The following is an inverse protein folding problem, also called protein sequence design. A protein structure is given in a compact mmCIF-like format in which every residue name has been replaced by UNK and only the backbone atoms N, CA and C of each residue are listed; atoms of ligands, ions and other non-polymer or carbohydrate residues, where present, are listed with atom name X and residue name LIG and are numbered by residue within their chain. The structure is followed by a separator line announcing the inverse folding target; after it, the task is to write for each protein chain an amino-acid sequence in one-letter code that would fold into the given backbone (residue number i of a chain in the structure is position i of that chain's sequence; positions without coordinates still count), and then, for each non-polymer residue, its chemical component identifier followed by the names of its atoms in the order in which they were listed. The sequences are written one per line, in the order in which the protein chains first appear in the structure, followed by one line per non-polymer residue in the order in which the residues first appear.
data_IF_826292433861
#
_entry.id   IF_826292433861
#
_cell.length_a   1.000
_cell.length_b   1.000
_cell.length_c   1.000
_cell.angle_alpha   90.00
_cell.angle_beta   90.00
_cell.angle_gamma   90.00
#
_symmetry.space_group_name_H-M   'P 1'
#
loop_
_entity.id
_entity.type
_entity.pdbx_description
1 polymer ?
#
# COMPACT_ATOMS: atom_id res chain seq x y z
N UNK A 1 62.78 25.83 -22.48
CA UNK A 1 61.35 26.23 -23.00
C UNK A 1 60.75 25.13 -23.19
N UNK A 2 59.91 24.59 -22.31
CA UNK A 2 59.15 23.79 -22.06
C UNK A 2 57.59 23.74 -21.17
N UNK A 3 56.86 24.47 -22.23
CA UNK A 3 55.40 24.58 -21.62
C UNK A 3 54.55 23.72 -21.10
N UNK A 4 53.87 23.82 -19.91
CA UNK A 4 53.43 23.37 -19.07
C UNK A 4 51.75 23.67 -19.50
N UNK A 5 51.04 22.65 -20.07
CA UNK A 5 49.94 22.73 -20.03
C UNK A 5 49.03 22.41 -18.80
N UNK A 6 47.86 23.74 -18.46
CA UNK A 6 47.21 23.26 -17.66
C UNK A 6 45.82 22.14 -17.91
N UNK A 7 45.66 21.40 -18.06
CA UNK A 7 44.41 20.60 -17.94
C UNK A 7 43.43 20.96 -17.15
N UNK A 8 42.86 22.01 -17.77
CA UNK A 8 41.25 22.01 -16.92
C UNK A 8 40.28 20.83 -16.91
N UNK A 9 39.85 20.55 -15.44
CA UNK A 9 38.62 19.71 -15.09
C UNK A 9 37.63 20.43 -15.48
N UNK A 10 36.86 19.60 -16.01
CA UNK A 10 35.39 20.14 -16.07
C UNK A 10 34.77 20.15 -15.27
N UNK A 11 34.61 21.43 -14.35
CA UNK A 11 33.34 21.66 -13.57
C UNK A 11 32.06 21.20 -13.76
N UNK A 12 31.34 20.18 -13.19
CA UNK A 12 29.92 19.48 -13.30
C UNK A 12 29.35 20.36 -13.14
N UNK A 13 28.82 21.31 -13.45
CA UNK A 13 27.58 21.97 -12.64
C UNK A 13 26.02 20.95 -12.47
N UNK A 14 26.25 20.86 -11.09
CA UNK A 14 24.84 19.70 -10.80
C UNK A 14 24.33 20.97 -10.82
N UNK A 15 23.14 20.88 -11.56
CA UNK A 15 21.79 22.04 -11.42
C UNK A 15 20.76 20.79 -10.71
N UNK A 16 21.21 21.53 -8.83
CA UNK A 16 20.55 21.15 -7.95
C UNK A 16 19.07 22.26 -8.65
N UNK A 17 17.79 22.02 -9.13
CA UNK A 17 16.36 22.32 -9.38
C UNK A 17 15.68 22.33 -7.87
N UNK A 18 15.96 23.13 -7.08
CA UNK A 18 15.14 23.24 -5.69
C UNK A 18 13.77 23.86 -6.18
N UNK A 19 12.70 23.56 -5.87
CA UNK A 19 11.52 23.32 -5.82
C UNK A 19 11.17 24.28 -5.05
N UNK A 20 11.11 25.20 -4.03
CA UNK A 20 10.49 25.63 -3.25
C UNK A 20 8.88 25.69 -3.22
N UNK A 21 8.04 25.52 -3.02
CA UNK A 21 6.31 25.07 -3.03
C UNK A 21 6.20 26.49 -1.98
N UNK A 22 7.11 26.94 -1.24
CA UNK A 22 6.68 28.17 -0.05
C UNK A 22 5.48 27.53 0.96
N UNK A 23 5.51 26.31 1.56
CA UNK A 23 5.15 25.96 2.50
C UNK A 23 5.96 25.27 2.97
N UNK A 24 6.29 25.53 4.16
CA UNK A 24 7.28 25.16 5.29
C UNK A 24 6.68 23.43 5.69
N UNK A 25 5.68 22.84 5.04
CA UNK A 25 5.36 21.41 5.39
C UNK A 25 6.32 20.24 5.12
N UNK A 26 6.85 19.68 5.88
CA UNK A 26 7.77 18.73 5.40
C UNK A 26 6.67 17.90 4.46
N UNK A 27 7.52 16.90 3.78
CA UNK A 27 6.68 15.65 3.05
C UNK A 27 6.15 14.84 3.58
N UNK A 28 5.15 14.09 3.48
CA UNK A 28 4.66 13.17 4.40
C UNK A 28 5.80 11.95 4.58
N UNK A 29 5.68 10.88 6.16
CA UNK A 29 6.68 9.95 5.76
C UNK A 29 6.74 8.76 4.59
N UNK A 30 7.63 8.23 4.02
CA UNK A 30 6.72 6.95 3.65
C UNK A 30 6.27 6.11 4.57
N UNK A 31 5.47 5.24 3.62
CA UNK A 31 4.95 4.08 3.95
C UNK A 31 4.80 3.08 3.29
N UNK A 32 4.85 1.61 3.77
CA UNK A 32 4.08 0.38 2.82
C UNK A 32 2.96 -0.04 3.36
N UNK A 33 2.20 -0.33 2.40
CA UNK A 33 0.92 -0.94 2.54
C UNK A 33 0.75 -2.75 2.86
N UNK A 34 0.69 -3.45 3.32
CA UNK A 34 0.29 -4.89 3.36
C UNK A 34 -0.79 -5.19 4.20
N UNK A 35 -0.94 -6.88 3.54
CA UNK A 35 -2.22 -7.11 3.86
C UNK A 35 -1.43 -8.74 4.45
N UNK A 36 -1.91 -9.06 5.84
CA UNK A 36 -1.60 -10.23 6.43
C UNK A 36 -2.43 -10.87 5.97
N UNK A 37 -1.82 -12.71 5.54
CA UNK A 37 -3.11 -13.85 5.21
C UNK A 37 -3.06 -14.52 6.38
N UNK A 38 -4.62 -14.69 6.34
CA UNK A 38 -5.79 -15.37 7.89
C UNK A 38 -6.50 -16.38 7.19
N UNK A 39 -6.93 -17.31 7.95
CA UNK A 39 -7.48 -18.50 7.78
C UNK A 39 -8.23 -18.70 8.87
N UNK A 40 -9.93 -18.87 8.95
CA UNK A 40 -10.68 -19.19 9.78
C UNK A 40 -11.31 -20.84 9.18
N UNK A 41 -11.48 -21.60 9.97
CA UNK A 41 -12.85 -22.79 9.33
C UNK A 41 -13.79 -22.40 8.95
N UNK A 42 -14.28 -23.08 7.66
CA UNK A 42 -15.56 -22.28 6.99
C UNK A 42 -17.10 -22.75 8.07
N UNK A 43 -17.28 -23.89 8.67
CA UNK A 43 -17.93 -23.55 9.29
C UNK A 43 -18.42 -24.90 9.38
N UNK A 44 -20.04 -25.35 9.64
CA UNK A 44 -20.56 -26.47 9.70
C UNK A 44 -21.22 -25.65 8.04
N UNK A 45 -22.07 -27.46 7.52
CA UNK A 45 -22.86 -27.06 6.53
C UNK A 45 -23.69 -26.23 6.44
N UNK A 46 -23.59 -25.08 5.88
CA UNK A 46 -24.69 -23.95 5.11
C UNK A 46 -24.47 -23.23 6.44
N UNK A 47 -23.09 -22.86 7.50
CA UNK A 47 -22.97 -21.60 7.97
C UNK A 47 -22.06 -20.60 6.88
N UNK A 48 -22.17 -19.32 7.52
CA UNK A 48 -21.22 -18.07 6.58
C UNK A 48 -20.79 -17.25 7.79
N UNK A 49 -19.42 -18.00 7.69
CA UNK A 49 -17.91 -17.24 8.61
C UNK A 49 -17.87 -15.96 7.88
N UNK A 50 -16.99 -14.99 8.62
CA UNK A 50 -16.63 -13.90 8.36
C UNK A 50 -15.08 -13.58 8.30
N UNK A 51 -14.45 -14.07 7.62
CA UNK A 51 -12.94 -14.19 7.35
C UNK A 51 -12.66 -12.36 7.00
N UNK A 52 -11.28 -11.89 7.87
CA UNK A 52 -11.11 -10.64 7.87
C UNK A 52 -9.80 -10.37 7.66
N UNK A 53 -9.64 -10.09 6.44
CA UNK A 53 -8.30 -9.50 6.37
C UNK A 53 -8.01 -8.05 6.26
N UNK A 54 -6.56 -7.83 7.53
CA UNK A 54 -6.52 -7.08 7.68
C UNK A 54 -5.14 -5.81 7.03
N UNK A 55 -5.39 -4.96 6.79
CA UNK A 55 -4.54 -4.37 6.33
C UNK A 55 -3.94 -2.87 6.94
N UNK A 56 -2.39 -3.14 7.06
CA UNK A 56 -1.93 -2.48 7.33
C UNK A 56 -0.50 -1.76 7.31
N UNK A 57 -0.28 -0.25 7.60
CA UNK A 57 0.58 0.61 6.74
C UNK A 57 1.66 0.81 8.10
N UNK A 58 3.30 1.02 7.42
CA UNK A 58 3.66 1.17 8.31
C UNK A 58 3.89 2.68 9.42
N UNK A 59 3.72 3.70 8.54
CA UNK A 59 3.21 4.59 9.09
C UNK A 59 2.55 5.72 8.45
N UNK A 60 1.47 6.08 9.63
CA UNK A 60 0.47 7.38 9.33
C UNK A 60 0.25 7.51 8.01
N UNK A 61 -0.03 7.97 7.52
CA UNK A 61 -0.73 9.26 6.09
C UNK A 61 -1.27 10.46 6.34
N UNK A 62 -1.03 11.56 5.91
CA UNK A 62 -1.66 13.17 6.26
C UNK A 62 -2.95 13.37 5.69
N UNK A 63 -3.02 12.27 4.20
CA UNK A 63 -4.13 12.19 3.55
C UNK A 63 -5.01 10.67 3.60
N UNK A 64 -6.21 10.66 3.55
CA UNK A 64 -6.80 9.58 3.26
C UNK A 64 -6.23 8.65 1.92
N UNK A 65 -5.75 7.16 2.32
CA UNK A 65 -5.55 5.80 2.03
C UNK A 65 -6.68 4.89 0.89
N UNK A 66 -7.09 4.92 -0.37
CA UNK A 66 -8.04 4.62 -0.64
C UNK A 66 -7.33 3.64 -0.96
N UNK A 67 -7.96 1.97 -1.07
CA UNK A 67 -7.48 0.47 -1.28
C UNK A 67 -8.76 -0.24 -2.00
N UNK A 68 -8.08 0.18 -3.57
CA UNK A 68 -9.23 -0.91 -4.33
C UNK A 68 -8.96 -2.34 -3.71
N UNK A 69 -10.33 -3.05 -4.20
CA UNK A 69 -9.63 -4.76 -3.84
C UNK A 69 -10.67 -5.34 -4.57
N UNK A 70 -10.62 -6.68 -4.91
CA UNK A 70 -11.12 -7.86 -5.00
C UNK A 70 -10.65 -9.00 -4.63
N UNK A 71 -11.64 -10.24 -4.79
CA UNK A 71 -11.51 -11.69 -4.79
C UNK A 71 -10.90 -12.24 -5.67
N UNK A 72 -10.24 -12.99 -6.05
CA UNK A 72 -9.83 -14.06 -7.23
C UNK A 72 -9.68 -15.52 -6.60
N UNK A 73 -10.34 -16.65 -7.11
CA UNK A 73 -10.34 -17.77 -6.42
C UNK A 73 -8.68 -18.22 -7.00
N UNK A 74 -8.22 -19.50 -6.15
CA UNK A 74 -7.30 -20.29 -6.68
C UNK A 74 -7.62 -21.81 -6.09
N UNK A 75 -7.25 -22.26 -5.46
CA UNK A 75 -7.71 -23.50 -4.56
C UNK A 75 -8.81 -23.62 -3.85
N UNK A 76 -9.46 -22.28 -3.18
CA UNK A 76 -11.02 -21.70 -2.59
C UNK A 76 -11.11 -21.24 -4.21
N UNK A 77 -12.74 -21.75 -4.49
CA UNK A 77 -13.30 -21.19 -5.55
C UNK A 77 -14.67 -20.46 -5.23
N UNK A 78 -14.42 -19.01 -5.81
CA UNK A 78 -15.74 -18.65 -5.81
C UNK A 78 -17.58 -18.60 -6.02
N UNK A 79 -18.26 -18.26 -5.51
CA UNK A 79 -19.73 -18.99 -5.15
C UNK A 79 -19.46 -20.31 -4.45
N UNK A 80 -18.83 -21.66 -4.25
CA UNK A 80 -18.54 -22.38 -3.32
C UNK A 80 -17.79 -22.20 -2.19
N UNK A 81 -16.54 -21.99 -2.13
CA UNK A 81 -16.08 -21.83 -0.86
C UNK A 81 -16.16 -20.28 -0.23
N UNK A 82 -16.46 -18.92 -0.72
CA UNK A 82 -16.25 -18.15 -0.30
C UNK A 82 -17.49 -16.92 -1.50
N UNK A 83 -18.32 -15.89 -0.75
CA UNK A 83 -18.81 -14.83 -1.73
C UNK A 83 -17.64 -14.25 -2.45
N UNK A 84 -17.92 -14.17 -4.00
CA UNK A 84 -17.39 -13.06 -4.39
C UNK A 84 -17.06 -11.91 -3.77
N UNK A 85 -16.06 -10.59 -3.61
CA UNK A 85 -16.14 -9.60 -2.87
C UNK A 85 -15.22 -8.47 -3.63
N UNK A 86 -15.81 -7.21 -3.92
CA UNK A 86 -14.91 -6.54 -4.69
C UNK A 86 -15.18 -4.91 -4.29
N UNK A 87 -14.58 -4.14 -3.96
CA UNK A 87 -14.85 -2.71 -3.68
C UNK A 87 -13.75 -2.10 -3.22
N UNK A 88 -13.75 -0.50 -1.99
CA UNK A 88 -12.63 0.11 -1.88
C UNK A 88 -12.86 0.16 -0.36
N UNK A 89 -11.81 0.22 0.36
CA UNK A 89 -11.11 0.09 1.51
C UNK A 89 -10.73 1.60 2.06
N UNK A 90 -11.28 2.59 2.50
CA UNK A 90 -10.29 3.86 2.95
C UNK A 90 -9.97 3.77 4.55
N UNK A 91 -8.40 4.26 4.57
CA UNK A 91 -7.56 4.66 5.75
C UNK A 91 -7.88 5.99 5.46
N UNK A 92 -8.51 6.23 6.76
CA UNK A 92 -8.83 7.44 6.95
C UNK A 92 -7.22 8.57 7.26
N UNK A 93 -7.17 9.75 7.31
CA UNK A 93 -6.00 10.47 7.50
C UNK A 93 -5.49 10.07 9.15
N UNK A 94 -4.29 9.34 9.30
CA UNK A 94 -3.84 9.24 10.40
C UNK A 94 -3.95 7.50 11.03
N UNK A 95 -4.72 6.92 9.77
CA UNK A 95 -5.21 5.70 10.47
C UNK A 95 -3.49 4.69 9.92
N UNK A 96 -3.64 3.51 10.77
CA UNK A 96 -2.60 2.43 10.87
C UNK A 96 -3.04 1.38 9.93
N UNK A 97 -4.59 0.85 10.19
CA UNK A 97 -5.09 -0.26 9.30
C UNK A 97 -6.45 -0.10 9.09
N UNK A 98 -6.98 -1.42 8.60
CA UNK A 98 -8.38 -0.83 8.04
C UNK A 98 -8.55 -2.57 7.73
N UNK A 99 -9.75 -3.27 7.54
CA UNK A 99 -10.15 -4.41 7.54
C UNK A 99 -11.20 -4.71 6.00
N UNK A 100 -10.62 -5.36 5.19
CA UNK A 100 -11.53 -6.10 4.19
C UNK A 100 -12.38 -7.50 5.05
N UNK A 101 -13.00 -7.59 4.40
CA UNK A 101 -14.19 -8.72 5.16
C UNK A 101 -15.01 -9.82 4.11
N UNK A 102 -14.77 -10.61 3.93
CA UNK A 102 -14.77 -12.05 2.72
C UNK A 102 -15.57 -12.97 3.34
N UNK A 103 -16.87 -13.21 3.03
CA UNK A 103 -17.96 -14.05 3.52
C UNK A 103 -17.42 -15.75 2.77
N UNK A 104 -17.16 -16.66 3.99
CA UNK A 104 -16.87 -17.75 3.51
C UNK A 104 -18.11 -18.78 3.99
N UNK A 105 -18.29 -20.21 2.91
CA UNK A 105 -19.45 -20.83 3.39
C UNK A 105 -18.69 -22.38 3.90
N UNK A 106 -19.45 -22.91 4.97
CA UNK A 106 -19.01 -24.00 5.43
C UNK A 106 -19.93 -25.10 4.68
#
# INVERSE_FOLDING_TARGET
MNTSRPLLLPLAIALLAGCSDGTDVPPPPPSSLSIAPTAIPEGAPGEMNALRFRISMTEAQPAAVRVRYRTEGDSAQPDVDFLPAEGEVTLEPGALSAAITVDVFG
#
